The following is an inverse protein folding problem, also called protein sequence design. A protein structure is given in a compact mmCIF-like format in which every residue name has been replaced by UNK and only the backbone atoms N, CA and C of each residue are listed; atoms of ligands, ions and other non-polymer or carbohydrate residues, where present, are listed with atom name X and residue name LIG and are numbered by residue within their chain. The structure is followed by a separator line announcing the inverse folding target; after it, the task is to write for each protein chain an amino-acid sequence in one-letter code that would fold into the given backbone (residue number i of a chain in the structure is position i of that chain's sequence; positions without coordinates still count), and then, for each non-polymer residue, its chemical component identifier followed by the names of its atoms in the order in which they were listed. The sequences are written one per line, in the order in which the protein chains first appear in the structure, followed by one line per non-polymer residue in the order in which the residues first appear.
data_IF_585264852620
#
_entry.id   IF_585264852620
#
_cell.length_a   1.000
_cell.length_b   1.000
_cell.length_c   1.000
_cell.angle_alpha   90.00
_cell.angle_beta   90.00
_cell.angle_gamma   90.00
#
_symmetry.space_group_name_H-M   'P 1'
#
loop_
_entity.id
_entity.type
_entity.pdbx_description
1 polymer ?
#
# COMPACT_ATOMS: atom_id res chain seq x y z
N UNK A 1 -41.34 56.49 -43.22
CA UNK A 1 -40.07 56.10 -42.42
C UNK A 1 -40.09 54.84 -41.79
N UNK A 2 -40.28 53.67 -42.13
CA UNK A 2 -40.87 52.07 -41.42
C UNK A 2 -39.74 50.88 -42.06
N UNK A 3 -38.97 51.34 -43.45
CA UNK A 3 -38.53 49.69 -43.36
C UNK A 3 -36.54 49.91 -43.21
N UNK A 4 -36.10 51.11 -43.11
CA UNK A 4 -34.35 50.52 -42.47
C UNK A 4 -34.52 50.28 -40.76
N UNK A 5 -34.94 50.35 -40.08
CA UNK A 5 -34.82 49.44 -38.87
C UNK A 5 -34.64 47.95 -38.60
N UNK A 6 -35.48 47.72 -39.29
CA UNK A 6 -35.17 45.93 -39.13
C UNK A 6 -33.75 45.09 -39.85
N UNK A 7 -32.66 46.50 -40.86
CA UNK A 7 -31.92 45.56 -41.12
C UNK A 7 -31.12 45.84 -40.28
N UNK A 8 -30.97 46.73 -39.28
CA UNK A 8 -29.83 46.78 -38.12
C UNK A 8 -30.00 45.53 -37.01
N UNK A 9 -31.32 44.95 -36.50
CA UNK A 9 -31.32 44.11 -35.81
C UNK A 9 -31.15 42.73 -36.72
N UNK A 10 -31.38 42.50 -37.16
CA UNK A 10 -30.46 41.02 -37.52
C UNK A 10 -29.20 40.89 -37.92
N UNK A 11 -28.54 42.53 -38.04
CA UNK A 11 -27.31 42.01 -38.09
C UNK A 11 -26.48 41.87 -36.67
N UNK A 12 -27.27 42.42 -35.55
CA UNK A 12 -26.69 42.20 -34.49
C UNK A 12 -27.05 40.83 -34.02
N UNK A 13 -27.89 39.87 -33.99
CA UNK A 13 -28.23 38.66 -34.01
C UNK A 13 -26.76 37.81 -34.33
N UNK A 14 -26.16 38.18 -35.08
CA UNK A 14 -24.81 37.30 -36.55
C UNK A 14 -23.75 37.13 -35.18
N UNK A 15 -23.72 38.21 -34.59
CA UNK A 15 -22.42 38.18 -33.64
C UNK A 15 -22.31 37.93 -32.26
N UNK A 16 -23.08 36.78 -32.16
CA UNK A 16 -23.21 36.59 -30.77
C UNK A 16 -23.22 34.96 -30.45
N UNK A 17 -22.73 34.40 -31.53
CA UNK A 17 -22.18 32.89 -31.97
C UNK A 17 -20.48 32.94 -31.92
N UNK A 18 -19.76 33.68 -30.67
CA UNK A 18 -18.71 33.18 -29.75
C UNK A 18 -19.46 32.09 -29.45
N UNK A 19 -18.79 30.80 -29.97
CA UNK A 19 -18.56 29.39 -29.63
C UNK A 19 -17.88 29.28 -27.79
N UNK A 20 -19.05 28.58 -27.10
CA UNK A 20 -18.61 28.95 -25.68
C UNK A 20 -17.44 27.73 -25.77
N UNK A 21 -16.74 26.94 -27.04
CA UNK A 21 -15.78 26.39 -27.10
C UNK A 21 -14.09 26.31 -26.27
N UNK A 22 -14.40 25.88 -25.13
CA UNK A 22 -12.84 25.56 -24.84
C UNK A 22 -12.82 24.97 -22.90
N UNK A 23 -14.18 25.47 -22.33
CA UNK A 23 -13.62 25.54 -20.75
C UNK A 23 -14.02 23.99 -20.08
N UNK A 24 -14.13 22.89 -20.47
CA UNK A 24 -14.17 21.56 -20.36
C UNK A 24 -13.36 20.39 -21.44
N UNK A 25 -13.02 20.91 -22.29
CA UNK A 25 -12.14 20.18 -23.76
C UNK A 25 -11.47 18.54 -22.66
N UNK A 26 -10.52 18.78 -22.09
CA UNK A 26 -10.10 17.52 -21.52
C UNK A 26 -11.46 16.70 -21.10
N UNK A 27 -12.70 16.75 -20.45
CA UNK A 27 -13.60 15.75 -19.97
C UNK A 27 -13.35 14.44 -20.95
N UNK A 28 -14.37 13.56 -20.48
CA UNK A 28 -14.62 12.72 -21.29
C UNK A 28 -13.73 11.80 -20.81
N UNK A 29 -13.53 10.23 -21.79
CA UNK A 29 -13.00 9.17 -21.90
C UNK A 29 -12.07 9.32 -23.20
N UNK A 30 -10.50 9.20 -22.83
CA UNK A 30 -9.25 8.96 -23.52
C UNK A 30 -8.60 7.28 -23.45
N UNK A 31 -8.45 7.09 -24.87
CA UNK A 31 -8.06 6.00 -25.15
C UNK A 31 -6.65 6.39 -25.02
N UNK A 32 -5.44 5.24 -24.25
CA UNK A 32 -4.40 5.35 -24.65
C UNK A 32 -3.40 5.20 -25.90
N UNK A 33 -2.67 6.14 -26.65
CA UNK A 33 -2.64 5.63 -28.53
C UNK A 33 -0.51 5.52 -28.28
N UNK A 34 -0.19 4.83 -28.94
CA UNK A 34 1.27 4.91 -29.05
C UNK A 34 1.58 5.70 -30.12
N UNK A 35 2.72 5.95 -30.12
CA UNK A 35 3.58 7.36 -30.72
C UNK A 35 4.32 6.07 -31.39
N UNK A 36 4.48 5.59 -32.54
CA UNK A 36 5.70 5.55 -33.91
C UNK A 36 6.38 6.15 -34.84
N UNK A 37 7.18 6.76 -34.55
CA UNK A 37 7.81 7.77 -35.74
C UNK A 37 7.10 9.14 -35.72
N UNK A 38 6.12 9.16 -36.37
CA UNK A 38 5.27 10.65 -36.88
C UNK A 38 3.71 9.86 -36.56
N UNK A 39 3.37 8.87 -36.90
CA UNK A 39 2.09 8.37 -36.12
C UNK A 39 1.98 8.05 -35.17
N UNK A 40 -0.03 8.16 -34.74
CA UNK A 40 0.09 7.35 -33.41
C UNK A 40 -1.07 6.60 -33.73
N UNK A 41 -1.43 5.44 -33.08
CA UNK A 41 -1.74 4.53 -33.02
C UNK A 41 -2.30 3.57 -32.16
N UNK A 42 -3.56 2.82 -32.30
CA UNK A 42 -4.56 2.08 -31.11
C UNK A 42 -3.67 0.91 -31.24
N UNK A 43 -3.22 0.46 -30.31
CA UNK A 43 -2.83 -1.29 -30.61
C UNK A 43 -3.96 -1.80 -29.70
N UNK A 44 -4.07 -3.14 -30.74
CA UNK A 44 -5.53 -4.08 -29.79
C UNK A 44 -4.36 -5.23 -29.78
N UNK A 45 -4.40 -5.63 -28.10
CA UNK A 45 -3.87 -6.56 -27.65
C UNK A 45 -4.99 -7.39 -27.24
N UNK A 46 -6.62 -7.41 -27.52
CA UNK A 46 -7.74 -8.70 -27.22
C UNK A 46 -7.65 -8.67 -25.95
N UNK A 47 -7.64 -7.36 -25.22
CA UNK A 47 -7.77 -6.81 -24.22
C UNK A 47 -8.21 -5.41 -24.09
N UNK A 48 -8.44 -4.64 -23.00
CA UNK A 48 -8.81 -2.96 -23.21
C UNK A 48 -7.54 -2.12 -22.57
N UNK A 49 -7.12 -1.32 -23.69
CA UNK A 49 -6.06 -1.00 -22.83
C UNK A 49 -6.19 -0.19 -21.89
N UNK A 50 -5.33 0.82 -22.03
CA UNK A 50 -5.26 2.17 -20.50
C UNK A 50 -6.09 2.70 -21.55
N UNK A 51 -6.84 3.68 -20.66
CA UNK A 51 -7.88 4.86 -20.58
C UNK A 51 -7.43 5.81 -19.42
N UNK A 52 -7.64 6.99 -19.28
CA UNK A 52 -8.15 8.43 -18.66
C UNK A 52 -9.30 9.04 -18.74
N UNK A 53 -10.02 8.84 -17.54
CA UNK A 53 -11.61 9.29 -17.95
C UNK A 53 -11.73 10.53 -16.85
N UNK A 54 -11.98 11.65 -17.78
CA UNK A 54 -12.51 13.00 -16.64
C UNK A 54 -14.12 12.95 -16.08
N UNK A 55 -14.53 12.96 -15.02
CA UNK A 55 -15.73 13.62 -14.81
C UNK A 55 -15.98 13.95 -13.93
N UNK A 56 -16.55 15.13 -13.58
CA UNK A 56 -17.09 16.24 -12.33
C UNK A 56 -15.54 16.80 -12.42
N UNK A 57 -15.24 16.37 -10.72
CA UNK A 57 -14.35 16.86 -10.24
C UNK A 57 -13.30 15.85 -9.63
N UNK A 58 -13.60 14.52 -10.54
CA UNK A 58 -12.69 13.66 -10.24
C UNK A 58 -11.81 12.90 -11.79
N UNK A 59 -10.70 12.16 -11.47
CA UNK A 59 -9.64 11.64 -12.46
C UNK A 59 -10.12 9.91 -12.31
N UNK A 60 -9.93 9.28 -13.45
CA UNK A 60 -10.02 7.92 -13.53
C UNK A 60 -8.80 7.14 -14.03
N UNK A 61 -7.83 6.88 -13.52
CA UNK A 61 -7.14 6.14 -15.05
C UNK A 61 -7.39 4.66 -14.85
N UNK A 62 -7.10 4.68 -15.72
CA UNK A 62 -7.39 2.53 -15.65
C UNK A 62 -6.76 2.18 -16.24
N UNK A 63 -5.39 1.57 -15.65
CA UNK A 63 -4.32 0.77 -16.71
C UNK A 63 -4.93 -0.67 -16.94
N UNK A 64 -4.26 -1.42 -17.48
CA UNK A 64 -4.49 -2.53 -18.13
C UNK A 64 -4.88 -3.57 -16.75
N UNK A 65 -4.47 -3.49 -15.62
CA UNK A 65 -4.17 -4.64 -14.42
C UNK A 65 -4.65 -3.84 -13.11
N UNK A 66 -4.83 -2.61 -13.37
CA UNK A 66 -5.45 -1.07 -12.00
C UNK A 66 -6.25 -0.22 -12.46
N UNK A 67 -6.94 0.16 -11.78
CA UNK A 67 -7.77 1.42 -11.92
C UNK A 67 -7.36 2.42 -10.34
N UNK A 68 -7.05 3.33 -10.57
CA UNK A 68 -6.82 4.31 -9.54
C UNK A 68 -8.28 5.43 -9.93
N UNK A 69 -8.47 6.15 -9.02
CA UNK A 69 -9.09 7.41 -8.41
C UNK A 69 -8.64 8.71 -8.08
N UNK A 70 -8.39 9.44 -9.05
CA UNK A 70 -7.73 11.07 -8.13
C UNK A 70 -8.94 12.10 -7.79
N UNK A 71 -8.98 12.73 -6.91
CA UNK A 71 -10.19 14.09 -6.80
C UNK A 71 -9.31 15.16 -7.09
N UNK A 72 -9.87 16.03 -8.15
CA UNK A 72 -9.52 17.23 -8.38
C UNK A 72 -9.48 18.09 -7.64
N UNK A 73 -8.21 19.02 -6.91
CA UNK A 73 -8.38 20.18 -5.85
C UNK A 73 -8.78 21.29 -6.52
N UNK A 74 -8.07 21.41 -7.73
CA UNK A 74 -8.16 22.72 -8.36
C UNK A 74 -7.50 22.97 -9.58
N UNK A 75 -7.92 23.58 -10.86
CA UNK A 75 -7.48 23.68 -12.39
C UNK A 75 -6.61 24.93 -12.23
N UNK A 76 -5.84 24.81 -13.15
CA UNK A 76 -5.19 26.30 -13.70
C UNK A 76 -4.97 25.82 -15.25
N UNK A 77 -4.98 26.86 -15.90
CA UNK A 77 -4.74 26.93 -17.65
C UNK A 77 -3.81 27.71 -17.91
N UNK A 78 -3.15 27.86 -18.71
CA UNK A 78 -2.07 28.58 -19.20
C UNK A 78 -1.68 28.35 -20.84
N UNK A 79 -0.81 29.55 -21.53
CA UNK A 79 -0.40 28.85 -22.64
C UNK A 79 0.26 27.99 -23.16
N UNK A 80 0.61 26.86 -22.11
CA UNK A 80 1.19 25.45 -22.47
C UNK A 80 0.16 24.25 -21.91
N UNK A 81 -1.17 24.61 -21.17
CA UNK A 81 -2.15 23.42 -21.39
C UNK A 81 -2.72 23.71 -20.30
N UNK A 82 -3.67 22.88 -19.73
CA UNK A 82 -4.41 22.53 -18.59
C UNK A 82 -3.92 22.06 -17.35
N UNK A 83 -4.03 22.12 -16.48
CA UNK A 83 -3.07 21.32 -15.16
C UNK A 83 -4.42 21.05 -14.33
N UNK A 84 -4.72 19.85 -14.15
CA UNK A 84 -5.60 19.03 -13.01
C UNK A 84 -4.78 18.81 -11.61
N UNK A 85 -4.66 19.72 -11.00
CA UNK A 85 -3.97 19.08 -9.64
C UNK A 85 -4.84 18.64 -8.59
N UNK A 86 -4.37 17.25 -8.29
CA UNK A 86 -4.92 16.70 -7.34
C UNK A 86 -4.56 16.79 -5.61
N UNK A 87 -3.71 17.73 -5.73
CA UNK A 87 -3.35 18.29 -4.20
C UNK A 87 -3.02 19.52 -4.54
N UNK A 88 -3.16 20.13 -2.98
CA UNK A 88 -3.09 21.84 -2.61
C UNK A 88 -1.63 22.58 -2.52
N UNK A 89 -0.55 21.30 -2.80
CA UNK A 89 0.76 21.67 -2.83
C UNK A 89 1.02 21.89 -4.09
N UNK A 90 0.51 21.69 -5.17
CA UNK A 90 0.26 21.59 -6.65
C UNK A 90 1.61 20.40 -7.11
N UNK A 91 1.67 19.65 -6.13
CA UNK A 91 3.03 18.64 -6.43
C UNK A 91 2.82 17.49 -7.32
N UNK A 92 1.58 17.17 -7.48
CA UNK A 92 0.75 16.12 -8.03
C UNK A 92 -0.57 16.32 -9.27
N UNK A 93 -0.32 16.19 -10.30
CA UNK A 93 -0.91 16.78 -11.58
C UNK A 93 -1.18 15.65 -11.98
N UNK A 94 -2.04 16.42 -13.29
CA UNK A 94 -2.36 16.00 -14.86
C UNK A 94 -2.35 17.04 -15.25
N UNK A 95 -1.45 17.46 -17.11
CA UNK A 95 -1.27 18.22 -17.55
C UNK A 95 -1.79 17.87 -18.60
N UNK A 96 -3.15 18.81 -19.70
CA UNK A 96 -3.74 18.53 -21.00
C UNK A 96 -3.03 19.11 -21.60
N UNK A 97 -2.51 18.93 -22.71
CA UNK A 97 -2.46 19.06 -23.98
C UNK A 97 -2.16 18.73 -25.32
N UNK A 98 -3.36 19.81 -26.17
CA UNK A 98 -3.62 18.96 -27.61
C UNK A 98 -2.63 18.61 -28.25
N UNK A 99 -2.48 17.94 -28.91
CA UNK A 99 -1.15 17.77 -30.03
C UNK A 99 -1.96 17.45 -31.53
N UNK A 100 -3.20 17.44 -31.83
CA UNK A 100 -4.19 17.65 -32.57
C UNK A 100 -5.63 17.96 -32.61
N UNK A 101 -6.28 18.60 -32.07
CA UNK A 101 -7.35 19.19 -31.80
C UNK A 101 -9.17 18.57 -32.56
N UNK A 102 -8.27 18.64 -33.83
CA UNK A 102 -9.56 17.89 -34.92
C UNK A 102 -9.41 16.44 -35.13
N UNK A 103 -8.26 15.64 -34.83
CA UNK A 103 -8.34 13.90 -34.43
C UNK A 103 -8.63 13.77 -32.95
N UNK A 104 -9.04 15.26 -32.36
CA UNK A 104 -9.38 14.13 -30.89
C UNK A 104 -7.65 13.77 -29.93
N UNK A 105 -6.92 14.36 -30.21
CA UNK A 105 -5.29 13.54 -29.74
C UNK A 105 -4.66 14.56 -29.07
N UNK A 106 -4.08 14.31 -27.52
CA UNK A 106 -3.69 15.03 -26.78
C UNK A 106 -2.43 14.50 -25.91
N UNK A 107 -1.70 15.32 -25.96
CA UNK A 107 -0.24 14.73 -24.84
C UNK A 107 -1.08 15.06 -23.60
N UNK A 108 -0.76 13.88 -22.32
CA UNK A 108 -1.02 14.29 -20.97
C UNK A 108 0.56 13.79 -20.40
N UNK A 109 0.85 14.84 -19.20
CA UNK A 109 1.56 14.72 -18.44
C UNK A 109 1.29 14.54 -17.25
N UNK A 110 1.66 13.29 -16.79
CA UNK A 110 1.14 12.83 -15.41
C UNK A 110 2.49 13.18 -14.62
N UNK A 111 2.18 13.62 -13.22
CA UNK A 111 3.59 14.09 -12.11
C UNK A 111 2.55 13.64 -10.70
N UNK A 112 3.20 12.51 -10.04
CA UNK A 112 3.16 12.13 -8.34
C UNK A 112 3.91 12.22 -7.56
N UNK A 113 3.45 13.17 -6.89
CA UNK A 113 4.50 13.73 -5.90
C UNK A 113 6.03 14.28 -6.27
N UNK A 114 6.50 13.54 -5.87
CA UNK A 114 8.32 13.64 -6.48
C UNK A 114 8.60 12.92 -7.22
N UNK A 115 8.35 11.61 -7.90
CA UNK A 115 8.46 11.03 -8.84
C UNK A 115 8.35 11.88 -9.93
N UNK A 116 9.11 10.86 -10.97
CA UNK A 116 9.19 11.69 -12.46
C UNK A 116 7.70 11.96 -13.00
N UNK A 117 8.20 12.72 -13.93
CA UNK A 117 6.96 13.22 -15.20
C UNK A 117 6.91 11.96 -16.03
N UNK A 118 5.46 11.50 -16.16
CA UNK A 118 5.49 10.49 -17.31
C UNK A 118 4.53 11.42 -18.41
N UNK A 119 5.17 10.60 -19.41
CA UNK A 119 4.19 11.08 -20.50
C UNK A 119 4.09 10.35 -21.60
N UNK A 120 2.41 10.37 -21.39
CA UNK A 120 1.23 9.65 -22.31
C UNK A 120 0.63 10.30 -23.63
N UNK A 121 0.09 9.77 -24.56
CA UNK A 121 -0.79 10.06 -25.56
C UNK A 121 -2.09 9.49 -25.75
N UNK A 122 -2.89 10.35 -25.63
CA UNK A 122 -4.19 9.72 -25.96
C UNK A 122 -4.89 10.11 -26.69
N UNK A 123 -5.57 9.46 -27.40
CA UNK A 123 -7.23 9.78 -28.36
C UNK A 123 -8.43 9.87 -27.27
N UNK A 124 -9.32 10.88 -27.32
CA UNK A 124 -10.70 10.81 -27.15
C UNK A 124 -11.85 10.25 -27.75
N UNK A 125 -12.25 9.12 -26.74
CA UNK A 125 -12.95 8.41 -27.33
C UNK A 125 -13.69 7.86 -27.99
N UNK A 126 -14.51 9.38 -28.34
CA UNK A 126 -16.00 9.81 -29.32
C UNK A 126 -15.17 10.05 -31.30
N UNK A 127 -13.76 9.64 -30.72
CA UNK A 127 -12.48 10.06 -32.35
C UNK A 127 -11.67 8.98 -32.43
N UNK A 128 -12.04 7.54 -32.01
CA UNK A 128 -11.29 6.84 -31.96
C UNK A 128 -10.79 5.95 -33.43
N UNK A 129 -12.17 6.14 -34.17
CA UNK A 129 -12.06 6.04 -35.09
C UNK A 129 -11.21 6.39 -36.37
N UNK A 130 -11.13 7.65 -35.73
CA UNK A 130 -9.74 8.46 -36.97
C UNK A 130 -8.25 8.17 -36.90
N UNK A 131 -8.03 7.26 -35.53
CA UNK A 131 -6.91 6.76 -35.53
C UNK A 131 -6.93 5.06 -35.67
N UNK A 132 -5.66 4.89 -36.94
CA UNK A 132 -5.39 3.63 -37.36
C UNK A 132 -5.27 2.52 -35.96
N UNK A 133 -6.35 1.57 -36.07
CA UNK A 133 -6.07 0.81 -34.99
C UNK A 133 -5.00 -0.67 -35.68
N UNK A 134 -4.18 -0.94 -34.94
CA UNK A 134 -3.09 -2.66 -35.54
C UNK A 134 -3.34 -3.20 -34.35
N UNK A 135 -3.20 -4.80 -34.82
CA UNK A 135 -2.95 -5.70 -33.74
C UNK A 135 -1.71 -5.58 -33.33
N UNK A 136 -1.11 -5.63 -31.95
CA UNK A 136 -0.19 -5.65 -31.39
C UNK A 136 0.82 -6.87 -31.40
N UNK A 137 2.14 -6.70 -31.25
CA UNK A 137 2.85 -7.82 -31.33
C UNK A 137 3.27 -8.12 -29.77
N UNK A 138 3.78 -9.23 -29.10
CA UNK A 138 4.75 -9.48 -28.11
C UNK A 138 5.29 -7.90 -27.58
N UNK A 139 6.16 -7.26 -28.32
CA UNK A 139 6.49 -6.64 -28.03
C UNK A 139 5.71 -5.08 -27.52
N UNK A 140 4.36 -5.22 -28.18
CA UNK A 140 3.19 -4.10 -27.89
C UNK A 140 2.26 -4.30 -26.92
N UNK A 141 2.12 -5.70 -26.36
CA UNK A 141 1.57 -5.88 -25.29
C UNK A 141 2.06 -6.81 -24.68
N UNK A 142 0.90 -6.87 -22.89
CA UNK A 142 1.29 -7.99 -22.01
C UNK A 142 1.03 -9.25 -22.51
N UNK A 143 1.64 -9.74 -22.81
CA UNK A 143 1.39 -11.81 -23.22
C UNK A 143 1.80 -12.19 -22.00
N UNK A 144 1.40 -13.57 -21.74
CA UNK A 144 2.14 -14.80 -20.77
C UNK A 144 3.39 -14.62 -21.01
N UNK A 145 4.33 -13.99 -21.46
CA UNK A 145 5.95 -14.29 -21.74
C UNK A 145 6.05 -12.66 -20.89
N UNK A 146 5.65 -11.62 -21.48
CA UNK A 146 5.83 -10.93 -20.20
C UNK A 146 5.21 -10.70 -19.07
N UNK A 147 4.36 -11.21 -18.50
CA UNK A 147 4.57 -12.43 -17.60
C UNK A 147 5.14 -13.19 -17.21
N UNK A 148 6.48 -12.69 -17.59
CA UNK A 148 7.56 -13.47 -17.03
C UNK A 148 8.05 -13.65 -15.68
N UNK A 149 7.62 -14.80 -15.67
CA UNK A 149 7.38 -15.46 -14.22
C UNK A 149 7.78 -14.70 -12.94
N UNK A 150 6.53 -13.92 -13.23
CA UNK A 150 6.08 -13.28 -11.85
C UNK A 150 6.98 -12.72 -10.53
N UNK A 151 8.12 -12.24 -10.79
CA UNK A 151 9.75 -12.39 -10.86
C UNK A 151 9.60 -10.90 -9.41
N UNK A 152 8.53 -10.43 -9.33
CA UNK A 152 8.56 -8.85 -8.36
C UNK A 152 7.70 -9.59 -6.90
N UNK A 153 6.82 -10.49 -7.25
CA UNK A 153 5.60 -10.38 -6.55
C UNK A 153 6.19 -12.15 -6.07
N UNK A 154 6.46 -13.34 -7.11
CA UNK A 154 7.15 -14.54 -6.73
C UNK A 154 8.26 -14.09 -5.78
N UNK A 155 9.66 -13.47 -6.51
CA UNK A 155 10.74 -12.61 -5.43
C UNK A 155 10.11 -12.39 -4.01
N UNK A 156 9.20 -11.25 -3.39
CA UNK A 156 8.71 -10.93 -2.41
C UNK A 156 8.06 -12.24 -2.15
N UNK A 157 6.98 -13.30 -2.48
CA UNK A 157 6.55 -14.60 -2.10
C UNK A 157 7.49 -15.31 -1.52
N UNK A 158 8.34 -16.25 -2.95
CA UNK A 158 9.59 -16.45 -2.70
C UNK A 158 10.34 -16.08 -1.31
N UNK A 159 10.50 -15.05 -1.30
CA UNK A 159 11.65 -14.75 -0.43
C UNK A 159 10.93 -15.02 0.82
N UNK A 160 9.32 -14.75 1.49
CA UNK A 160 8.87 -15.31 2.83
C UNK A 160 8.62 -16.60 2.75
N UNK A 161 8.59 -17.24 1.51
CA UNK A 161 8.68 -18.98 1.63
C UNK A 161 9.91 -19.52 1.52
N UNK A 162 10.65 -18.71 1.36
CA UNK A 162 11.92 -19.39 1.46
C UNK A 162 12.32 -19.34 3.16
N UNK A 163 12.17 -18.21 3.46
CA UNK A 163 11.98 -17.86 5.13
C UNK A 163 11.00 -18.82 5.61
N UNK A 164 9.63 -19.40 4.88
CA UNK A 164 9.05 -20.76 5.62
C UNK A 164 9.36 -21.62 5.22
N UNK A 165 10.32 -21.69 4.21
CA UNK A 165 10.93 -23.57 3.86
C UNK A 165 12.62 -23.10 4.85
N UNK A 166 13.03 -22.41 5.01
CA UNK A 166 14.29 -22.24 6.03
C UNK A 166 13.81 -22.45 7.70
N UNK A 167 12.84 -21.98 7.68
CA UNK A 167 12.40 -22.80 9.04
C UNK A 167 11.62 -24.39 8.91
N UNK A 168 10.95 -24.44 8.35
CA UNK A 168 10.34 -26.08 8.00
C UNK A 168 11.35 -26.81 7.86
N UNK A 169 12.53 -27.00 7.53
CA UNK A 169 13.47 -27.01 7.43
C UNK A 169 14.51 -28.03 8.29
N UNK A 170 13.87 -26.72 9.15
CA UNK A 170 14.74 -26.84 10.81
C UNK A 170 13.71 -27.33 11.69
N UNK A 171 12.89 -28.05 11.56
CA UNK A 171 11.22 -28.36 12.09
C UNK A 171 10.88 -27.70 12.93
N UNK A 172 10.44 -26.20 12.08
CA UNK A 172 9.64 -25.16 12.97
C UNK A 172 7.97 -25.48 11.78
N UNK A 173 7.38 -25.07 12.58
CA UNK A 173 5.58 -24.82 12.14
C UNK A 173 5.27 -23.22 11.86
N UNK A 174 4.51 -23.02 10.85
CA UNK A 174 3.88 -22.04 11.04
C UNK A 174 2.69 -21.77 11.91
N UNK A 175 2.87 -20.72 12.89
CA UNK A 175 1.72 -20.55 13.64
C UNK A 175 0.77 -19.52 13.17
N UNK A 176 1.52 -18.17 13.11
CA UNK A 176 0.55 -17.10 12.95
C UNK A 176 1.38 -16.55 11.63
N UNK A 177 0.52 -15.69 10.46
CA UNK A 177 1.19 -15.10 9.51
C UNK A 177 0.00 -14.16 9.83
N UNK A 178 0.64 -12.84 9.53
CA UNK A 178 -0.09 -11.31 9.63
C UNK A 178 0.10 -10.48 8.83
N UNK A 179 -0.58 -9.59 7.65
CA UNK A 179 -0.46 -8.87 6.95
C UNK A 179 -0.91 -7.46 7.67
N UNK A 180 -0.32 -6.31 7.54
CA UNK A 180 -0.36 -5.21 8.30
C UNK A 180 0.38 -4.28 7.39
N UNK A 181 0.38 -2.71 8.13
CA UNK A 181 1.37 -1.94 7.14
C UNK A 181 2.34 -1.12 8.76
N UNK A 182 2.90 -1.46 8.85
CA UNK A 182 3.64 -1.13 10.51
C UNK A 182 4.49 -0.20 10.22
N UNK A 183 4.70 0.62 8.85
CA UNK A 183 5.71 1.68 8.04
C UNK A 183 4.81 2.77 7.86
N UNK A 184 3.67 2.44 7.56
CA UNK A 184 2.63 3.43 7.49
C UNK A 184 3.14 4.06 6.08
N UNK A 185 3.45 3.40 5.22
CA UNK A 185 3.63 3.74 3.70
C UNK A 185 2.95 3.26 2.57
N UNK A 186 1.69 2.71 3.31
CA UNK A 186 0.92 1.97 2.46
C UNK A 186 1.15 0.49 1.64
N UNK A 187 2.38 0.50 1.79
CA UNK A 187 2.48 -1.04 1.73
C UNK A 187 2.19 -2.18 2.57
N UNK A 188 1.76 -3.26 2.14
CA UNK A 188 1.77 -4.64 3.09
C UNK A 188 3.08 -5.74 3.68
N UNK A 189 3.53 -4.61 4.92
CA UNK A 189 4.12 -5.49 5.82
C UNK A 189 3.46 -6.94 6.27
N UNK A 190 4.62 -7.30 6.72
CA UNK A 190 4.15 -9.60 7.36
C UNK A 190 4.91 -9.46 8.39
N UNK A 191 4.44 -10.13 9.92
CA UNK A 191 4.83 -10.69 11.01
C UNK A 191 4.29 -12.48 10.42
N UNK A 192 5.27 -12.78 10.90
CA UNK A 192 5.65 -14.27 10.66
C UNK A 192 5.82 -14.94 12.26
N UNK A 193 4.95 -15.99 13.02
CA UNK A 193 5.65 -16.48 13.74
C UNK A 193 5.49 -17.98 13.78
N UNK A 194 6.70 -18.82 13.92
CA UNK A 194 7.07 -20.26 14.26
C UNK A 194 6.89 -20.39 15.37
N UNK A 195 6.24 -22.17 15.36
CA UNK A 195 6.59 -22.91 16.66
C UNK A 195 7.28 -24.11 16.36
N UNK A 196 8.27 -24.85 17.29
CA UNK A 196 8.96 -26.29 16.96
C UNK A 196 8.01 -27.12 16.70
N UNK A 197 8.32 -27.87 15.13
CA UNK A 197 7.50 -29.07 14.77
C UNK A 197 7.61 -30.38 15.86
N UNK A 198 8.55 -29.83 17.02
CA UNK A 198 8.65 -31.67 18.03
C UNK A 198 8.17 -30.31 19.01
N UNK A 199 7.62 -31.06 20.16
CA UNK A 199 7.28 -30.16 21.79
C UNK A 199 8.52 -30.91 22.37
N UNK A 200 9.07 -30.14 23.18
CA UNK A 200 10.29 -30.24 24.18
C UNK A 200 9.02 -30.62 25.37
N UNK A 201 10.29 -31.97 25.80
CA UNK A 201 9.97 -33.04 27.01
C UNK A 201 9.62 -32.22 28.13
N UNK A 202 8.48 -31.84 28.75
CA UNK A 202 8.38 -30.78 29.55
C UNK A 202 9.21 -29.84 30.55
N UNK A 203 9.40 -29.09 29.37
CA UNK A 203 10.27 -27.63 29.43
C UNK A 203 9.43 -26.41 28.38
N UNK A 204 9.57 -25.42 29.21
CA UNK A 204 9.25 -24.46 28.66
C UNK A 204 10.38 -23.66 27.76
N UNK A 205 10.95 -23.58 26.62
CA UNK A 205 11.56 -23.01 25.87
C UNK A 205 11.48 -21.56 25.36
N UNK A 206 12.00 -20.83 24.84
CA UNK A 206 11.86 -19.93 23.98
C UNK A 206 12.48 -19.62 22.36
N UNK A 207 11.58 -21.08 22.19
CA UNK A 207 11.83 -21.53 20.81
C UNK A 207 10.81 -21.15 20.02
N UNK A 208 10.12 -19.68 19.94
CA UNK A 208 8.95 -19.59 19.05
C UNK A 208 9.98 -18.12 18.04
N UNK A 209 10.38 -17.93 16.65
CA UNK A 209 10.53 -17.61 15.97
C UNK A 209 9.74 -16.56 15.34
N UNK A 210 10.10 -14.82 15.62
CA UNK A 210 9.25 -14.19 15.90
C UNK A 210 9.70 -13.05 13.80
N UNK A 211 9.79 -13.03 13.40
CA UNK A 211 10.07 -12.64 11.96
C UNK A 211 8.84 -11.63 11.49
N UNK A 212 9.75 -10.10 11.48
CA UNK A 212 9.05 -9.10 10.94
C UNK A 212 9.38 -8.77 9.85
N UNK A 213 8.59 -8.41 8.25
CA UNK A 213 9.22 -7.95 7.11
C UNK A 213 8.54 -6.44 6.92
N UNK A 214 9.80 -5.39 6.61
CA UNK A 214 8.76 -4.62 6.46
C UNK A 214 9.62 -4.04 5.26
N UNK A 215 8.19 -4.19 3.86
CA UNK A 215 8.99 -3.92 2.45
C UNK A 215 8.84 -2.84 2.37
N UNK A 216 10.28 -2.92 1.37
CA UNK A 216 10.98 -1.74 0.68
C UNK A 216 11.33 -1.92 -0.81
N UNK A 217 10.28 -1.24 -1.82
CA UNK A 217 10.06 -1.64 -2.75
C UNK A 217 9.88 -3.33 -3.07
N UNK A 218 10.94 -4.03 -3.98
CA UNK A 218 10.48 -5.02 -4.57
C UNK A 218 11.32 -6.11 -2.72
N UNK A 219 11.94 -5.52 -1.57
CA UNK A 219 12.28 -6.35 -0.55
C UNK A 219 12.42 -5.90 0.49
N UNK A 220 12.58 -6.85 1.49
CA UNK A 220 11.97 -7.05 3.07
C UNK A 220 13.48 -6.36 3.36
N UNK A 221 13.20 -5.23 4.68
CA UNK A 221 14.09 -5.08 5.84
C UNK A 221 13.36 -6.33 6.69
N UNK A 222 14.40 -7.30 7.37
CA UNK A 222 13.83 -8.45 8.29
C UNK A 222 14.33 -8.38 9.64
N UNK A 223 13.31 -8.29 10.59
CA UNK A 223 13.38 -8.92 12.20
C UNK A 223 13.50 -9.46 12.73
N UNK A 224 14.39 -10.44 12.84
CA UNK A 224 14.17 -11.54 13.68
C UNK A 224 14.33 -11.82 14.93
N UNK A 225 13.86 -12.18 15.89
CA UNK A 225 13.77 -12.63 17.06
C UNK A 225 13.21 -13.84 17.96
N UNK A 226 13.83 -14.43 18.86
CA UNK A 226 12.85 -15.83 19.24
C UNK A 226 12.56 -15.88 20.82
N UNK A 227 13.49 -14.92 21.46
CA UNK A 227 13.46 -14.69 23.25
C UNK A 227 11.99 -13.77 23.82
N UNK A 228 11.32 -13.73 22.65
CA UNK A 228 9.93 -13.11 22.80
C UNK A 228 9.06 -13.85 23.75
N UNK A 229 8.71 -15.17 22.52
CA UNK A 229 7.06 -15.88 23.14
C UNK A 229 7.50 -17.28 23.75
N UNK A 230 7.02 -17.77 24.56
CA UNK A 230 7.30 -18.85 25.04
C UNK A 230 6.92 -20.23 24.44
N UNK A 231 7.60 -21.23 23.75
CA UNK A 231 6.77 -22.27 23.53
C UNK A 231 6.22 -23.14 24.45
N UNK A 232 4.91 -23.46 23.80
CA UNK A 232 3.45 -23.87 24.70
C UNK A 232 4.54 -25.57 24.97
N UNK A 233 4.10 -26.97 26.16
CA UNK A 233 4.71 -27.87 26.14
C UNK A 233 3.76 -28.78 27.19
N UNK A 234 3.12 -30.35 26.24
CA UNK A 234 2.81 -30.96 26.80
C UNK A 234 1.77 -31.03 28.09
N UNK A 235 1.22 -30.81 28.83
CA UNK A 235 0.06 -30.73 29.48
C UNK A 235 0.22 -29.57 30.79
N UNK A 236 0.18 -28.81 29.59
CA UNK A 236 0.43 -26.99 30.52
C UNK A 236 -1.08 -26.50 29.66
N UNK A 237 -2.06 -26.16 30.74
CA UNK A 237 -3.62 -25.82 30.07
C UNK A 237 -3.23 -24.53 29.89
N UNK A 238 -2.56 -23.14 30.06
CA UNK A 238 -2.61 -22.12 29.69
C UNK A 238 -1.44 -21.93 29.36
N UNK A 239 -0.17 -21.98 29.40
CA UNK A 239 1.13 -21.41 28.42
C UNK A 239 1.25 -21.00 27.11
N UNK A 240 1.83 -19.61 26.54
CA UNK A 240 2.10 -19.47 25.21
C UNK A 240 1.39 -18.47 24.86
N UNK A 241 1.56 -18.18 23.41
CA UNK A 241 0.96 -17.01 22.46
C UNK A 241 -0.49 -17.67 22.44
N UNK A 242 -1.41 -16.58 23.15
CA UNK A 242 -2.99 -16.42 21.91
C UNK A 242 -3.44 -15.84 20.83
N UNK A 243 -2.48 -14.57 21.08
CA UNK A 243 -2.99 -14.04 19.95
C UNK A 243 -1.60 -12.78 19.45
N UNK A 244 -1.86 -11.86 18.32
CA UNK A 244 -0.98 -11.26 17.72
C UNK A 244 -1.58 -9.81 17.43
N UNK A 245 -2.50 -9.33 18.14
CA UNK A 245 -2.65 -8.01 17.59
C UNK A 245 -2.04 -7.31 17.14
N UNK A 246 -2.14 -6.56 15.98
CA UNK A 246 -1.50 -5.05 15.48
C UNK A 246 -2.22 -4.32 15.18
N UNK A 247 -1.75 -2.58 15.55
CA UNK A 247 -2.85 -1.77 15.16
C UNK A 247 -1.76 -0.40 15.16
N UNK A 248 -2.43 0.31 13.88
CA UNK A 248 -1.09 1.19 13.33
C UNK A 248 -0.07 0.98 13.25
N UNK A 249 0.69 1.71 13.75
CA UNK A 249 2.72 1.04 13.40
C UNK A 249 2.84 0.61 15.00
N UNK A 250 1.80 -0.17 15.75
CA UNK A 250 2.16 -0.93 16.67
C UNK A 250 1.83 -2.54 16.32
N UNK A 251 2.42 -3.31 17.14
CA UNK A 251 1.87 -5.03 17.35
C UNK A 251 2.31 -5.39 18.94
N UNK A 252 1.09 -6.18 19.56
CA UNK A 252 0.77 -6.96 20.66
C UNK A 252 1.21 -8.50 20.47
N UNK A 253 1.86 -8.92 21.18
CA UNK A 253 2.06 -10.42 21.87
C UNK A 253 1.25 -10.42 22.81
N UNK A 254 0.24 -11.33 22.90
CA UNK A 254 -1.01 -11.76 23.80
C UNK A 254 -0.74 -13.41 24.31
N UNK A 255 0.38 -13.43 25.51
CA UNK A 255 0.32 -14.86 25.95
C UNK A 255 0.01 -14.88 27.14
N UNK A 256 -0.10 -16.54 27.68
CA UNK A 256 -1.25 -16.85 29.08
C UNK A 256 0.31 -17.31 29.39
N UNK A 257 0.65 -17.30 30.42
CA UNK A 257 1.13 -17.89 31.90
C UNK A 257 0.88 -18.36 32.51
N UNK A 258 1.11 -19.50 32.81
CA UNK A 258 0.25 -19.73 34.74
C UNK A 258 1.32 -20.03 35.79
N UNK A 259 1.41 -19.83 36.70
CA UNK A 259 2.23 -20.14 37.89
C UNK A 259 1.35 -20.72 38.87
N UNK A 260 1.23 -22.00 39.11
CA UNK A 260 0.54 -22.68 40.11
C UNK A 260 -0.89 -22.79 39.85
N UNK A 261 -1.09 -21.84 40.54
CA UNK A 261 -3.20 -21.28 41.27
C UNK A 261 -3.23 -20.31 40.14
N UNK A 262 -2.04 -19.34 39.97
CA UNK A 262 -1.75 -17.61 39.06
C UNK A 262 -2.32 -17.81 37.85
N UNK A 263 -3.04 -17.52 36.72
CA UNK A 263 -2.84 -17.17 35.67
C UNK A 263 -2.66 -15.71 35.20
N UNK A 264 -1.82 -15.76 34.59
CA UNK A 264 -1.21 -14.22 34.46
C UNK A 264 -1.47 -14.19 32.53
N UNK A 265 -1.80 -13.07 32.23
CA UNK A 265 -1.65 -12.98 30.62
C UNK A 265 -0.40 -11.82 30.81
N UNK A 266 0.63 -12.02 29.73
CA UNK A 266 1.70 -10.89 29.21
C UNK A 266 0.97 -10.41 28.11
N UNK A 267 1.75 -9.26 27.97
CA UNK A 267 1.19 -8.18 26.74
C UNK A 267 2.31 -7.65 26.31
N UNK A 268 3.21 -7.46 25.29
CA UNK A 268 4.13 -7.41 25.00
C UNK A 268 4.15 -6.33 23.63
N UNK A 269 4.26 -5.30 23.74
CA UNK A 269 4.28 -4.20 22.60
C UNK A 269 4.71 -3.56 22.03
N UNK A 270 5.36 -4.04 21.13
CA UNK A 270 6.43 -3.23 20.08
C UNK A 270 5.07 -1.88 19.35
N UNK A 271 6.29 -1.42 18.98
CA UNK A 271 6.25 -0.03 17.83
C UNK A 271 7.24 0.30 16.69
N UNK A 272 6.69 0.06 15.22
CA UNK A 272 7.97 0.75 14.21
C UNK A 272 8.04 2.25 14.48
N UNK A 273 9.02 2.79 14.73
CA UNK A 273 9.32 4.09 15.25
C UNK A 273 9.44 4.87 13.57
N UNK A 274 8.82 5.56 13.10
CA UNK A 274 8.59 6.28 12.18
C UNK A 274 10.05 6.95 11.72
N UNK A 275 10.81 7.50 12.55
CA UNK A 275 12.07 8.39 12.49
C UNK A 275 12.91 7.68 12.40
N UNK A 276 13.20 6.77 13.56
CA UNK A 276 14.50 6.32 13.39
C UNK A 276 14.44 4.66 12.77
N UNK A 277 13.76 4.62 11.55
CA UNK A 277 13.46 3.33 11.02
C UNK A 277 13.30 1.65 11.99
N UNK A 278 13.31 1.92 13.04
CA UNK A 278 13.67 1.05 13.90
C UNK A 278 12.10 0.21 14.62
N UNK A 279 11.94 -1.27 15.20
CA UNK A 279 11.22 -1.90 15.67
C UNK A 279 11.90 -1.80 17.30
N UNK A 280 11.31 -0.86 18.30
CA UNK A 280 11.17 -0.65 19.60
C UNK A 280 10.47 -1.40 20.40
N UNK A 281 10.87 -1.78 21.94
CA UNK A 281 9.76 -2.11 22.79
C UNK A 281 8.97 -0.91 23.25
N UNK A 282 7.65 -0.66 23.29
CA UNK A 282 6.95 0.16 23.42
C UNK A 282 6.19 0.13 25.15
N UNK A 283 5.73 -0.92 25.40
CA UNK A 283 5.44 -1.43 26.56
C UNK A 283 4.87 -2.89 26.63
N UNK A 284 5.14 -3.46 27.89
CA UNK A 284 4.89 -4.57 28.64
C UNK A 284 3.94 -4.83 29.85
N UNK A 285 3.12 -5.09 29.61
CA UNK A 285 1.69 -5.16 30.53
C UNK A 285 2.06 -6.61 31.16
N UNK A 286 1.25 -6.69 32.48
CA UNK A 286 1.63 -8.18 33.37
C UNK A 286 -0.10 -8.39 33.81
N UNK A 287 -1.11 -8.98 33.49
CA UNK A 287 -2.24 -9.06 34.25
C UNK A 287 -2.05 -10.73 35.23
N UNK A 288 -2.49 -10.77 36.61
CA UNK A 288 -2.55 -11.73 37.34
C UNK A 288 -4.00 -11.94 37.84
N UNK A 289 -4.70 -12.85 37.28
CA UNK A 289 -5.72 -13.24 37.81
C UNK A 289 -5.92 -14.19 38.59
N UNK A 290 -6.97 -14.10 39.95
CA UNK A 290 -6.93 -14.71 41.07
C UNK A 290 -7.98 -15.99 40.36
N UNK A 291 -8.35 -16.84 41.74
CA UNK A 291 -8.79 -17.95 41.06
C UNK A 291 -10.70 -17.64 41.52
N UNK A 292 -10.30 -16.68 42.23
CA UNK A 292 -11.96 -16.09 42.64
C UNK A 292 -12.14 -14.25 41.73
N UNK A 293 -10.81 -13.93 41.04
CA UNK A 293 -11.71 -12.74 40.64
C UNK A 293 -11.41 -11.53 41.53
N UNK A 294 -11.33 -11.79 42.89
CA UNK A 294 -11.09 -10.61 43.77
C UNK A 294 -10.42 -9.69 44.03
N UNK A 295 -9.09 -10.55 43.66
CA UNK A 295 -7.68 -9.86 43.31
C UNK A 295 -6.92 -9.65 42.31
N UNK A 296 -7.15 -9.45 41.25
CA UNK A 296 -6.83 -9.92 40.10
C UNK A 296 -6.01 -8.18 40.34
N UNK A 297 -4.62 -8.02 38.78
CA UNK A 297 -3.84 -7.30 39.28
C UNK A 297 -3.03 -6.71 38.09
N UNK A 298 -3.37 -5.78 37.56
CA UNK A 298 -2.65 -5.34 36.33
C UNK A 298 -1.19 -4.72 36.12
N UNK A 299 -0.07 -5.00 36.51
CA UNK A 299 1.23 -3.97 35.82
C UNK A 299 1.47 -3.63 34.75
N UNK A 300 1.71 -2.51 34.68
CA UNK A 300 2.22 -1.71 33.43
C UNK A 300 3.71 -0.92 33.16
N UNK A 301 4.93 -1.52 32.83
CA UNK A 301 6.18 -1.45 32.27
C UNK A 301 5.93 -0.26 30.23
N UNK A 302 6.45 0.73 30.86
CA UNK A 302 6.71 1.64 29.56
C UNK A 302 8.21 1.90 29.34
N UNK A 303 8.79 2.73 28.35
CA UNK A 303 10.49 2.99 27.96
C UNK A 303 11.09 3.80 29.40
N UNK A 304 10.34 4.28 30.32
CA UNK A 304 10.87 4.92 31.42
C UNK A 304 11.51 4.00 32.66
N UNK A 305 10.68 2.79 32.27
CA UNK A 305 11.61 1.05 33.28
C UNK A 305 12.68 1.14 32.62
N UNK A 306 12.53 0.60 30.85
CA UNK A 306 13.35 -0.33 30.29
C UNK A 306 14.46 0.37 29.52
N UNK A 307 14.26 1.86 29.57
CA UNK A 307 15.01 2.87 28.34
C UNK A 307 14.06 2.36 26.81
N UNK A 308 15.26 2.66 26.01
CA UNK A 308 15.02 1.52 24.77
C UNK A 308 15.29 0.46 24.02
N UNK A 309 14.82 -0.37 24.07
CA UNK A 309 14.92 -1.73 23.62
C UNK A 309 14.56 -2.04 22.57
N UNK A 310 15.71 -2.73 21.57
CA UNK A 310 15.35 -3.00 19.78
C UNK A 310 14.72 -4.04 20.01
N UNK A 311 13.55 -4.83 18.96
CA UNK A 311 12.72 -6.02 18.99
C UNK A 311 14.24 -7.00 18.93
N UNK A 312 15.27 -6.66 17.98
CA UNK A 312 16.26 -8.23 17.79
C UNK A 312 16.82 -7.90 19.28
N UNK A 313 17.12 -7.43 20.14
CA UNK A 313 18.14 -7.54 21.18
C UNK A 313 16.84 -7.40 22.40
N UNK A 314 15.50 -7.90 22.54
CA UNK A 314 14.60 -7.93 23.37
C UNK A 314 14.77 -9.59 23.82
N UNK A 315 14.42 -9.46 25.13
CA UNK A 315 14.66 -10.67 25.90
C UNK A 315 13.67 -10.56 26.93
N UNK A 316 12.73 -11.62 27.24
CA UNK A 316 11.30 -11.43 28.00
C UNK A 316 12.01 -11.63 29.22
N UNK A 317 13.23 -12.59 29.60
CA UNK A 317 13.62 -12.99 30.84
C UNK A 317 14.51 -11.63 31.37
N UNK A 318 15.08 -11.24 30.48
CA UNK A 318 16.34 -10.18 30.97
C UNK A 318 15.32 -8.54 30.97
N UNK A 319 14.05 -8.60 30.52
CA UNK A 319 13.18 -7.32 30.77
C UNK A 319 12.37 -7.87 32.44
N UNK A 320 11.54 -8.90 32.59
CA UNK A 320 11.34 -9.10 33.48
C UNK A 320 12.33 -9.14 35.03
N UNK A 321 13.54 -9.72 34.64
CA UNK A 321 14.43 -9.52 35.96
C UNK A 321 14.79 -7.92 36.29
N UNK A 322 14.66 -7.04 35.31
CA UNK A 322 14.95 -5.73 35.78
C UNK A 322 13.57 -5.39 36.06
N UNK A 323 12.43 -5.63 36.19
CA UNK A 323 11.31 -5.32 36.87
C UNK A 323 11.10 -5.78 38.19
N UNK A 324 11.10 -7.54 38.43
CA UNK A 324 11.59 -7.80 40.36
C UNK A 324 11.99 -6.93 40.62
N UNK A 325 13.06 -6.66 40.27
CA UNK A 325 14.51 -5.73 41.12
C UNK A 325 13.79 -4.14 41.93
N UNK A 326 12.47 -3.82 41.31
CA UNK A 326 12.07 -2.87 41.84
C UNK A 326 11.01 -2.73 42.99
#
# INVERSE_FOLDING_TARGET
MRKKVLSLLLLSLLLSCKSQDSKEDFKGTWIEVQKRGNEFLIIDCGYKGEDIKIINDSIFENGIMESTKAKIDHIKEDETGVSLFTDKTEKSYYKFLFVNKEKGLAKWEIKNNDLPIVIKYFINEVNADKIKKIKGTNDDCITNDDFEDDSSINQTKDFIENYKAKYKSKKYNLRIEKDCDLNMDGQMDKIIIFEPSEIADNKLTKESPVCVFIKKGENYDVYENKNIIYTSFLNSMAEGLQNLVVKDNYFTFEENNQAGEVRGNDYITFKYDLKSKEIVLHKYSIELISVDGENDKTFTYDNTVFKKILFKDFDIDAVKEKIELK
#
